data_IF_239192376493
#
_entry.id   IF_239192376493
#
_cell.length_a   1.000
_cell.length_b   1.000
_cell.length_c   1.000
_cell.angle_alpha   90.00
_cell.angle_beta   90.00
_cell.angle_gamma   90.00
#
_symmetry.space_group_name_H-M   'P 1'
#
loop_
_entity.id
_entity.type
_entity.pdbx_description
1 polymer ?
#
# COMPACT_ATOMS: atom_id res chain seq x y z
N UNK A 1 -6.18 -39.85 37.98
CA UNK A 1 -5.30 -39.03 37.11
C UNK A 1 -5.79 -37.76 37.11
N UNK A 2 -5.00 -37.49 38.22
CA UNK A 2 -5.11 -35.57 38.45
C UNK A 2 -4.98 -34.46 37.45
N UNK A 3 -5.56 -33.91 36.89
CA UNK A 3 -5.92 -32.94 36.35
C UNK A 3 -6.15 -31.23 36.68
N UNK A 4 -5.23 -30.97 37.68
CA UNK A 4 -4.88 -29.40 38.34
C UNK A 4 -6.24 -28.48 37.39
N UNK A 5 -7.08 -27.97 38.24
CA UNK A 5 -8.11 -27.14 37.50
C UNK A 5 -7.52 -25.45 38.04
N UNK A 6 -6.27 -24.76 37.85
CA UNK A 6 -5.91 -23.82 38.67
C UNK A 6 -6.45 -22.32 38.03
N UNK A 7 -7.29 -21.64 38.64
CA UNK A 7 -8.03 -20.56 38.91
C UNK A 7 -7.00 -19.33 38.87
N UNK A 8 -6.64 -18.54 37.56
CA UNK A 8 -6.35 -17.23 38.22
C UNK A 8 -7.35 -16.23 37.99
N UNK A 9 -7.40 -15.39 39.01
CA UNK A 9 -8.17 -14.21 39.09
C UNK A 9 -7.69 -13.24 38.94
N UNK A 10 -7.61 -12.40 37.83
CA UNK A 10 -6.92 -11.16 38.28
C UNK A 10 -7.88 -9.90 38.63
N UNK A 11 -7.44 -9.68 39.71
CA UNK A 11 -8.17 -8.15 40.23
C UNK A 11 -7.71 -7.26 39.12
N UNK A 12 -8.44 -6.52 38.67
CA UNK A 12 -8.18 -5.17 38.25
C UNK A 12 -8.33 -4.27 39.70
N UNK A 13 -7.22 -3.77 39.75
CA UNK A 13 -7.19 -2.78 41.12
C UNK A 13 -7.47 -0.83 40.27
N UNK A 14 -7.99 -0.79 40.31
CA UNK A 14 -8.70 0.67 39.72
C UNK A 14 -7.86 1.51 40.59
N UNK A 15 -7.00 2.03 40.35
CA UNK A 15 -6.30 2.78 40.51
C UNK A 15 -7.24 4.31 40.08
N UNK A 16 -7.98 4.59 40.99
CA UNK A 16 -8.70 6.08 40.48
C UNK A 16 -7.45 7.07 40.76
N UNK A 17 -7.17 7.35 39.57
CA UNK A 17 -6.28 8.35 39.47
C UNK A 17 -6.99 9.78 40.33
N UNK A 18 -6.22 10.52 41.66
CA UNK A 18 -7.20 11.88 41.55
C UNK A 18 -6.20 13.04 40.66
N UNK A 19 -6.87 13.08 39.49
CA UNK A 19 -6.30 14.52 38.74
C UNK A 19 -6.83 15.75 39.65
N UNK A 20 -5.41 16.26 40.02
CA UNK A 20 -5.67 17.34 40.44
C UNK A 20 -5.82 18.01 38.92
N UNK A 21 -6.88 19.46 39.42
CA UNK A 21 -6.82 19.67 37.99
C UNK A 21 -5.56 20.76 37.98
N UNK A 22 -4.81 20.83 37.76
CA UNK A 22 -3.75 21.66 36.91
C UNK A 22 -4.79 23.05 36.00
N UNK A 23 -4.93 24.19 36.97
CA UNK A 23 -5.33 25.25 35.85
C UNK A 23 -4.12 25.75 35.16
N UNK A 24 -4.59 25.93 33.88
CA UNK A 24 -3.28 27.47 33.14
C UNK A 24 -3.89 28.14 33.13
N UNK A 25 -3.05 29.59 33.16
CA UNK A 25 -3.52 31.01 32.79
C UNK A 25 -4.19 31.09 31.68
N UNK A 26 -5.24 31.69 31.93
CA UNK A 26 -6.48 32.01 30.27
C UNK A 26 -5.71 32.29 29.38
N UNK A 27 -5.72 31.58 28.29
CA UNK A 27 -5.15 32.00 26.55
C UNK A 27 -3.46 31.07 26.69
N UNK A 28 -3.33 30.76 27.61
CA UNK A 28 -2.46 29.25 27.42
C UNK A 28 -3.13 27.92 26.20
N UNK A 29 -2.45 27.72 25.23
CA UNK A 29 -2.58 27.12 24.71
C UNK A 29 -1.72 25.53 24.68
N UNK A 30 -0.61 25.77 24.86
CA UNK A 30 0.28 24.41 25.04
C UNK A 30 1.05 24.54 26.63
N UNK A 31 1.56 23.40 27.34
CA UNK A 31 2.39 23.31 28.16
C UNK A 31 3.69 22.36 27.74
N UNK A 32 4.68 23.13 28.65
CA UNK A 32 5.96 21.81 28.84
C UNK A 32 6.18 21.62 29.87
N UNK A 33 6.37 20.78 30.55
CA UNK A 33 6.65 20.13 32.20
C UNK A 33 6.64 20.99 32.87
N UNK A 34 4.77 21.29 32.96
CA UNK A 34 3.78 22.16 33.76
C UNK A 34 3.82 23.64 33.85
N UNK A 35 4.42 24.01 32.28
CA UNK A 35 4.34 25.40 32.42
C UNK A 35 3.70 25.93 31.18
N UNK A 36 2.64 26.72 31.22
CA UNK A 36 1.97 27.12 29.86
C UNK A 36 2.40 28.41 29.40
N UNK A 37 2.02 28.05 27.54
CA UNK A 37 2.42 29.06 26.87
C UNK A 37 1.46 29.92 25.98
N UNK A 38 0.97 31.07 25.89
CA UNK A 38 -0.25 31.63 25.17
C UNK A 38 0.46 31.47 23.58
N UNK A 39 1.44 30.49 22.93
CA UNK A 39 1.41 30.78 21.48
C UNK A 39 2.73 28.93 21.53
N UNK A 40 1.80 28.19 20.41
CA UNK A 40 3.05 26.91 20.37
C UNK A 40 4.40 26.99 20.09
N UNK A 41 4.77 28.12 19.07
CA UNK A 41 6.23 28.67 19.22
C UNK A 41 6.95 28.17 20.01
N UNK A 42 6.30 29.35 21.19
CA UNK A 42 6.90 29.25 22.67
C UNK A 42 7.30 28.27 23.44
N UNK A 43 6.11 27.58 23.65
CA UNK A 43 6.03 26.05 24.09
C UNK A 43 7.57 25.58 23.53
N UNK A 44 7.24 25.07 22.24
CA UNK A 44 8.45 24.57 21.05
C UNK A 44 10.00 25.38 21.72
N UNK A 45 10.09 26.73 21.45
CA UNK A 45 11.34 27.32 21.98
C UNK A 45 11.63 27.19 23.38
N UNK A 46 10.96 26.75 24.51
CA UNK A 46 10.92 26.60 25.57
C UNK A 46 11.81 24.92 26.03
N UNK A 47 10.63 23.93 25.20
CA UNK A 47 11.08 22.71 25.38
C UNK A 47 12.74 22.71 24.82
N UNK A 48 13.31 21.70 26.10
CA UNK A 48 14.49 20.70 25.32
C UNK A 48 14.42 19.54 25.31
N UNK A 49 15.34 19.11 24.46
CA UNK A 49 15.44 17.67 23.73
C UNK A 49 15.10 17.01 24.55
N UNK A 50 14.33 16.43 23.91
CA UNK A 50 13.44 15.19 24.71
C UNK A 50 12.01 15.27 25.12
N UNK A 51 11.62 16.61 25.33
CA UNK A 51 10.60 17.22 25.68
C UNK A 51 9.56 17.03 25.47
N UNK A 52 8.42 16.98 26.04
CA UNK A 52 7.00 16.89 25.20
C UNK A 52 6.05 18.32 25.31
N UNK A 53 5.99 18.74 24.08
CA UNK A 53 4.95 20.05 23.85
C UNK A 53 3.66 19.69 23.55
N UNK A 54 3.16 19.47 25.11
CA UNK A 54 1.35 19.13 25.17
C UNK A 54 0.52 20.17 24.95
N UNK A 55 -0.48 19.91 23.46
CA UNK A 55 -1.64 20.80 23.14
C UNK A 55 -2.72 20.86 24.75
N UNK A 56 -3.09 21.71 25.22
CA UNK A 56 -4.14 21.79 26.34
C UNK A 56 -5.68 22.57 25.77
N UNK A 57 -5.25 23.72 24.33
CA UNK A 57 -6.52 23.77 23.57
C UNK A 57 -6.44 23.63 22.55
N UNK A 58 -7.88 24.23 21.77
CA UNK A 58 -7.91 24.23 20.17
C UNK A 58 -7.29 25.37 19.43
N UNK A 59 -6.52 25.42 18.65
CA UNK A 59 -6.49 26.77 18.48
C UNK A 59 -6.72 26.51 16.72
N UNK A 60 -7.95 27.27 16.89
CA UNK A 60 -9.36 27.59 15.96
C UNK A 60 -9.65 28.94 15.54
N UNK A 61 -10.70 29.07 14.75
CA UNK A 61 -11.01 30.70 14.69
C UNK A 61 -10.42 31.96 15.12
N UNK A 62 -10.00 32.71 15.85
CA UNK A 62 -9.82 33.71 15.86
C UNK A 62 -8.13 33.19 16.92
N UNK A 63 -8.13 32.26 17.23
CA UNK A 63 -6.49 31.57 17.69
C UNK A 63 -5.91 30.60 16.52
N UNK A 64 -6.52 30.44 15.43
CA UNK A 64 -5.81 29.77 14.82
C UNK A 64 -4.40 30.44 14.52
N UNK A 65 -3.65 28.98 13.75
CA UNK A 65 -2.19 29.34 13.92
C UNK A 65 -2.03 30.16 12.52
N UNK A 66 -1.40 31.29 12.47
CA UNK A 66 -1.32 32.34 11.46
C UNK A 66 0.35 32.34 10.93
N UNK A 67 1.32 31.50 11.56
CA UNK A 67 2.58 31.22 11.12
C UNK A 67 3.06 29.98 11.37
N UNK A 68 3.94 29.17 10.37
CA UNK A 68 4.56 27.92 10.90
C UNK A 68 5.52 28.29 11.67
N UNK A 69 5.25 26.62 12.59
CA UNK A 69 5.95 26.54 13.59
C UNK A 69 7.00 26.12 13.27
N UNK A 70 8.21 26.37 13.97
CA UNK A 70 9.89 25.81 13.79
C UNK A 70 10.25 25.18 14.59
N UNK A 71 10.81 23.98 14.08
CA UNK A 71 11.53 22.93 14.78
C UNK A 71 13.09 22.92 14.42
N UNK A 72 14.06 23.61 15.28
CA UNK A 72 15.17 23.86 15.03
C UNK A 72 15.92 22.37 14.70
N UNK A 73 17.48 22.73 13.66
CA UNK A 73 18.11 21.28 13.83
C UNK A 73 18.69 20.63 14.53
N UNK A 74 18.74 21.44 15.91
CA UNK A 74 19.74 20.22 16.78
C UNK A 74 17.95 19.88 17.79
N UNK A 75 17.13 20.40 17.80
CA UNK A 75 15.69 20.49 18.91
C UNK A 75 15.44 18.94 18.77
N UNK A 76 15.07 18.18 19.56
CA UNK A 76 14.29 16.61 19.02
C UNK A 76 13.51 16.79 20.42
N UNK A 77 12.02 17.18 19.85
CA UNK A 77 10.90 17.25 20.61
C UNK A 77 9.71 16.18 20.18
N UNK A 78 8.74 16.24 21.41
CA UNK A 78 7.54 15.51 20.92
C UNK A 78 6.04 16.30 21.25
N UNK A 79 5.79 16.23 20.18
CA UNK A 79 4.27 17.33 20.40
C UNK A 79 3.30 16.22 20.48
N UNK A 80 2.25 16.44 21.39
CA UNK A 80 0.97 15.68 22.02
C UNK A 80 0.04 16.57 21.66
N UNK A 81 -0.88 15.76 20.64
CA UNK A 81 -1.81 16.71 20.30
C UNK A 81 -3.12 16.33 21.02
N UNK A 82 -3.20 15.54 22.37
CA UNK A 82 -4.36 15.13 23.20
C UNK A 82 -5.50 14.46 22.47
N UNK A 83 -6.27 15.45 22.59
CA UNK A 83 -7.36 15.44 21.36
C UNK A 83 -7.92 16.86 20.59
N UNK A 84 -6.94 17.58 20.64
CA UNK A 84 -6.75 18.76 20.12
C UNK A 84 -6.88 19.08 18.60
N UNK A 85 -7.42 20.03 18.28
CA UNK A 85 -7.46 20.61 16.58
C UNK A 85 -6.45 22.28 16.73
N UNK A 86 -5.46 21.59 15.49
CA UNK A 86 -4.95 22.72 14.82
C UNK A 86 -5.49 23.08 13.75
N UNK A 87 -6.55 24.46 13.40
CA UNK A 87 -6.77 25.34 11.90
C UNK A 87 -4.93 25.64 11.81
N UNK A 88 -5.36 25.84 10.87
CA UNK A 88 -3.95 26.91 9.80
C UNK A 88 -4.66 28.18 9.66
N UNK A 89 -4.34 29.24 9.55
CA UNK A 89 -4.54 30.56 8.82
C UNK A 89 -4.60 29.92 6.82
N UNK A 90 -6.30 30.39 6.19
CA UNK A 90 -6.06 30.10 4.97
C UNK A 90 -5.09 31.37 4.28
N UNK A 91 -4.76 32.34 5.07
CA UNK A 91 -3.74 33.33 4.62
C UNK A 91 -2.47 32.72 4.38
N UNK A 92 -2.17 31.42 5.43
CA UNK A 92 -0.66 31.30 5.79
C UNK A 92 -0.49 30.13 4.23
N UNK A 93 0.65 30.87 3.83
CA UNK A 93 1.12 30.28 2.54
C UNK A 93 2.22 29.12 2.86
N UNK A 94 2.85 28.58 4.14
CA UNK A 94 3.79 27.79 5.02
C UNK A 94 2.62 26.53 5.11
N UNK A 95 3.53 25.78 5.65
CA UNK A 95 2.96 24.20 6.62
C UNK A 95 2.59 24.53 7.72
N UNK A 96 2.24 23.61 8.48
CA UNK A 96 2.01 24.57 9.94
C UNK A 96 3.35 23.99 10.43
N UNK A 97 4.06 23.54 10.28
CA UNK A 97 5.66 22.42 10.88
C UNK A 97 6.35 22.86 9.79
N UNK A 98 7.96 23.31 10.17
CA UNK A 98 8.65 23.26 9.28
C UNK A 98 9.93 22.78 10.24
N UNK A 99 10.12 21.20 9.79
CA UNK A 99 10.41 20.39 10.33
C UNK A 99 12.33 20.35 10.42
N UNK A 100 13.04 20.99 10.61
CA UNK A 100 14.51 20.87 10.41
C UNK A 100 15.37 20.07 11.39
N UNK A 101 14.81 19.77 12.84
CA UNK A 101 15.41 18.75 13.79
C UNK A 101 14.61 17.12 13.83
N UNK A 102 14.42 17.12 15.20
CA UNK A 102 13.62 15.73 15.24
C UNK A 102 12.46 15.95 15.64
N UNK A 103 11.23 15.40 15.48
CA UNK A 103 10.01 15.59 15.52
C UNK A 103 8.98 14.63 15.32
N UNK A 104 8.36 14.18 16.45
CA UNK A 104 7.51 13.12 17.43
C UNK A 104 5.99 13.60 17.58
N UNK A 105 4.94 13.19 16.69
CA UNK A 105 3.71 13.59 16.99
C UNK A 105 2.70 12.74 17.47
N UNK A 106 2.32 12.64 18.45
CA UNK A 106 0.95 12.08 19.47
C UNK A 106 -0.13 12.19 19.72
N UNK A 107 -1.07 11.58 19.98
CA UNK A 107 -2.18 11.81 20.20
C UNK A 107 -3.37 12.00 19.24
N UNK A 108 -4.57 12.25 19.42
CA UNK A 108 -5.68 11.68 18.68
C UNK A 108 -5.99 13.39 17.89
N UNK A 109 -5.84 13.84 18.49
CA UNK A 109 -5.85 15.13 17.73
C UNK A 109 -5.71 15.59 16.06
N UNK A 110 -6.21 16.60 15.62
CA UNK A 110 -6.65 16.77 14.15
C UNK A 110 -5.69 18.53 13.63
N UNK A 111 -4.96 18.26 12.81
CA UNK A 111 -4.66 19.48 12.04
C UNK A 111 -4.77 19.51 10.47
N UNK A 112 -5.39 20.72 10.50
CA UNK A 112 -6.36 21.41 9.59
C UNK A 112 -5.56 22.35 8.72
N UNK A 113 -5.80 22.41 7.19
CA UNK A 113 -5.11 23.44 6.73
C UNK A 113 -6.22 23.37 5.01
N UNK A 114 -6.33 24.63 5.12
CA UNK A 114 -7.17 25.19 3.44
C UNK A 114 -5.82 25.58 2.80
N UNK A 115 -5.04 26.06 2.91
CA UNK A 115 -4.13 26.46 2.29
C UNK A 115 -2.95 25.81 1.37
N UNK A 116 -2.15 25.12 2.31
CA UNK A 116 -1.24 24.36 2.41
C UNK A 116 -1.13 22.81 3.39
N UNK A 117 -0.37 22.19 3.67
CA UNK A 117 -0.23 20.94 4.18
C UNK A 117 0.19 20.96 5.58
N UNK A 118 0.18 20.02 6.50
CA UNK A 118 0.74 20.03 8.32
C UNK A 118 2.11 19.81 8.01
N UNK A 119 2.79 19.24 7.42
CA UNK A 119 4.21 19.21 8.24
C UNK A 119 5.52 19.28 6.50
N UNK A 120 6.08 20.38 6.57
CA UNK A 120 7.45 20.21 5.45
C UNK A 120 8.56 19.76 6.23
N UNK A 121 8.93 18.38 5.74
CA UNK A 121 10.32 17.86 6.86
C UNK A 121 11.22 18.34 6.14
N UNK A 122 12.00 19.07 6.15
CA UNK A 122 13.56 19.81 5.82
C UNK A 122 14.52 18.60 5.82
N UNK A 123 15.42 18.87 4.81
CA UNK A 123 16.45 17.96 4.28
C UNK A 123 17.48 18.35 5.85
N UNK A 124 17.77 17.39 6.30
CA UNK A 124 17.99 17.06 7.86
C UNK A 124 17.10 16.30 8.97
N UNK A 125 16.04 16.92 8.63
CA UNK A 125 15.45 16.71 9.58
C UNK A 125 14.23 15.51 9.67
N UNK A 126 13.77 14.96 11.10
CA UNK A 126 13.11 13.97 10.70
C UNK A 126 11.81 13.38 11.42
N UNK A 127 10.66 13.46 10.98
CA UNK A 127 9.63 13.28 11.74
C UNK A 127 8.83 12.19 11.71
N UNK A 128 8.27 11.31 13.32
CA UNK A 128 7.80 10.16 13.26
C UNK A 128 6.11 10.57 13.30
N UNK A 129 4.77 10.40 12.80
CA UNK A 129 4.10 10.66 13.43
C UNK A 129 3.49 9.18 13.89
N UNK A 130 2.68 8.75 15.12
CA UNK A 130 2.65 7.81 16.21
C UNK A 130 1.09 7.66 15.65
N UNK A 131 0.28 8.54 15.75
CA UNK A 131 -1.42 8.75 15.55
C UNK A 131 -1.95 9.87 15.11
N UNK A 132 -3.29 10.50 14.94
CA UNK A 132 -3.84 11.75 14.72
C UNK A 132 -4.53 11.72 13.64
N UNK A 133 -5.07 12.76 13.11
CA UNK A 133 -5.74 12.96 11.88
C UNK A 133 -5.02 14.44 10.74
N UNK A 134 -4.53 14.13 9.85
CA UNK A 134 -3.93 15.65 9.31
C UNK A 134 -4.58 15.78 7.84
N UNK A 135 -5.22 16.80 7.69
CA UNK A 135 -5.59 17.60 6.59
C UNK A 135 -5.49 18.77 5.76
N UNK A 136 -5.21 18.43 4.70
CA UNK A 136 -4.67 19.33 3.59
C UNK A 136 -5.51 19.67 2.26
N UNK A 137 -5.67 20.99 2.11
CA UNK A 137 -6.48 21.29 0.72
C UNK A 137 -5.68 22.24 -0.14
N UNK A 138 -4.53 22.48 -0.21
CA UNK A 138 -3.48 23.05 -0.39
C UNK A 138 -2.90 22.59 -1.98
N UNK A 139 -2.52 23.74 -2.72
CA UNK A 139 -1.81 24.18 -3.84
C UNK A 139 -1.34 25.37 -4.44
N UNK A 140 0.25 24.68 -4.89
CA UNK A 140 1.20 25.44 -5.18
C UNK A 140 1.13 25.15 -6.59
N UNK A 141 1.32 26.03 -7.44
CA UNK A 141 1.43 26.17 -9.01
C UNK A 141 3.04 26.33 -8.96
N UNK A 142 2.83 25.08 -9.93
CA UNK A 142 4.43 24.24 -10.25
C UNK A 142 5.63 23.57 -9.68
N UNK A 143 4.36 23.12 -8.88
CA UNK A 143 5.10 22.36 -7.41
C UNK A 143 3.97 20.89 -6.88
N UNK A 144 4.43 20.12 -7.94
CA UNK A 144 3.60 18.86 -8.08
C UNK A 144 3.81 18.35 -6.64
N UNK A 145 4.22 18.30 -6.14
CA UNK A 145 3.94 17.79 -4.79
C UNK A 145 4.16 19.66 -3.02
N UNK A 146 4.13 20.51 -4.07
CA UNK A 146 3.77 21.57 -2.85
C UNK A 146 2.50 21.90 -1.80
N UNK A 147 1.43 21.58 -2.45
CA UNK A 147 -0.07 21.25 -1.78
C UNK A 147 -0.20 20.09 -1.24
N UNK A 148 0.89 19.19 -1.05
CA UNK A 148 0.84 17.89 -0.46
C UNK A 148 0.80 17.86 1.29
N UNK A 149 -0.22 17.64 2.13
CA UNK A 149 -0.37 17.67 3.30
C UNK A 149 0.58 17.11 3.91
N UNK A 150 1.46 16.14 3.63
CA UNK A 150 2.59 15.96 3.93
C UNK A 150 3.87 16.03 2.72
N UNK A 151 4.79 16.60 3.42
CA UNK A 151 6.27 16.72 2.21
C UNK A 151 7.18 16.78 3.11
N UNK A 152 8.60 15.85 2.21
CA UNK A 152 9.69 15.55 2.81
C UNK A 152 10.48 16.08 1.85
N UNK A 153 11.98 16.72 1.82
CA UNK A 153 12.89 17.02 1.01
C UNK A 153 13.86 15.64 1.08
N UNK A 154 14.85 15.77 -0.30
CA UNK A 154 15.92 15.09 0.02
C UNK A 154 16.84 15.23 1.10
N UNK A 155 17.38 13.96 1.60
CA UNK A 155 17.97 13.88 2.83
C UNK A 155 17.09 14.15 4.16
N UNK A 156 15.69 13.88 4.43
CA UNK A 156 15.22 13.65 5.28
C UNK A 156 14.52 12.83 5.38
N UNK A 157 13.86 12.36 6.91
CA UNK A 157 13.25 10.88 7.04
C UNK A 157 11.59 11.35 7.15
N UNK A 158 10.56 10.78 7.08
CA UNK A 158 9.42 10.31 7.67
C UNK A 158 8.61 9.25 8.18
N UNK A 159 8.48 9.41 9.36
CA UNK A 159 7.88 7.84 9.74
C UNK A 159 6.35 7.97 9.88
N UNK A 160 5.19 7.71 9.49
CA UNK A 160 4.07 7.51 9.68
C UNK A 160 3.78 5.73 10.13
N UNK A 161 3.63 5.91 11.61
CA UNK A 161 3.27 4.77 12.09
C UNK A 161 1.63 4.14 11.97
N UNK A 162 0.76 5.09 12.42
CA UNK A 162 -0.79 4.87 12.62
C UNK A 162 -1.06 6.61 12.21
N UNK A 163 -2.57 6.44 11.81
CA UNK A 163 -2.79 8.28 11.93
C UNK A 163 -3.50 7.90 10.28
N UNK A 164 -4.26 8.87 10.14
CA UNK A 164 -5.10 9.40 8.96
C UNK A 164 -4.41 10.71 8.46
N UNK A 165 -4.63 10.48 6.93
CA UNK A 165 -3.45 11.87 6.00
C UNK A 165 -4.37 11.86 5.16
N UNK A 166 -5.30 12.84 4.69
CA UNK A 166 -5.90 13.45 3.64
C UNK A 166 -5.62 14.42 2.83
N UNK A 167 -5.48 14.50 1.18
CA UNK A 167 -5.86 15.77 1.29
C UNK A 167 -6.89 15.76 -0.13
N UNK A 168 -7.96 16.68 0.56
CA UNK A 168 -9.16 16.74 -0.10
C UNK A 168 -9.51 17.66 -1.18
N UNK A 169 -7.79 18.48 -1.88
CA UNK A 169 -8.38 19.00 -3.04
C UNK A 169 -7.23 18.59 -4.32
N UNK A 170 -6.36 19.28 -4.13
CA UNK A 170 -5.73 19.34 -5.61
C UNK A 170 -4.50 18.91 -5.92
N UNK A 171 -3.69 18.35 -4.77
CA UNK A 171 -2.63 17.49 -4.40
C UNK A 171 -2.15 16.26 -3.92
N UNK A 172 -1.59 15.26 -3.61
CA UNK A 172 -1.39 14.10 -2.50
C UNK A 172 -1.39 13.95 -1.49
N UNK A 173 -1.56 13.21 -0.69
CA UNK A 173 -1.64 13.33 1.00
C UNK A 173 -0.39 13.08 0.95
N UNK A 174 1.03 12.25 0.42
CA UNK A 174 2.30 12.25 0.91
C UNK A 174 3.04 12.69 -0.75
N UNK A 175 4.04 13.51 -0.69
CA UNK A 175 4.85 13.57 -1.20
C UNK A 175 6.29 13.92 -0.80
N UNK A 176 7.33 12.47 -1.22
CA UNK A 176 7.87 12.47 -0.33
C UNK A 176 9.46 12.27 -1.47
N UNK A 177 10.55 13.32 -0.89
CA UNK A 177 11.94 13.38 -1.33
C UNK A 177 13.05 12.56 -0.48
N UNK A 178 12.39 12.48 0.81
CA UNK A 178 13.42 11.34 1.54
C UNK A 178 13.01 9.75 1.67
N UNK A 179 13.70 9.55 2.89
CA UNK A 179 13.69 8.19 3.39
C UNK A 179 11.98 8.11 3.79
N UNK A 180 10.81 6.98 3.67
CA UNK A 180 9.82 6.83 3.91
C UNK A 180 9.35 5.59 4.10
N UNK A 181 8.90 5.93 5.90
CA UNK A 181 8.28 4.53 6.55
C UNK A 181 6.90 4.48 6.56
N UNK A 182 6.22 3.93 6.46
CA UNK A 182 4.30 3.84 6.41
C UNK A 182 4.39 2.43 6.91
N UNK A 183 3.43 2.69 8.40
CA UNK A 183 3.21 1.67 8.70
C UNK A 183 1.20 1.24 8.68
N UNK A 184 0.16 0.49 9.54
CA UNK A 184 -0.96 0.70 9.35
C UNK A 184 -1.74 1.89 9.08
N UNK A 185 -0.95 3.09 8.77
CA UNK A 185 -1.93 4.25 8.39
C UNK A 185 -2.65 4.04 7.09
N UNK A 186 -3.63 5.53 7.27
CA UNK A 186 -4.45 5.27 5.59
C UNK A 186 -4.04 6.92 5.22
N UNK A 187 -3.91 7.06 4.16
CA UNK A 187 -3.56 8.12 2.92
C UNK A 187 -4.33 8.38 1.94
N UNK A 188 -5.41 9.62 1.85
CA UNK A 188 -6.20 9.78 1.22
C UNK A 188 -6.21 10.86 0.10
N UNK A 189 -6.53 10.86 -1.39
CA UNK A 189 -6.72 12.12 -1.51
C UNK A 189 -7.70 12.07 -2.88
N UNK A 190 -8.04 13.12 -3.05
CA UNK A 190 -8.85 13.10 -4.35
C UNK A 190 -8.42 14.18 -5.44
N UNK A 191 -7.05 14.35 -5.26
CA UNK A 191 -6.87 14.63 -6.81
C UNK A 191 -6.97 13.84 -8.10
N UNK A 192 -7.19 14.72 -9.12
CA UNK A 192 -7.37 13.99 -10.36
C UNK A 192 -7.33 15.20 -11.85
N UNK A 193 -7.29 14.62 -12.80
CA UNK A 193 -6.92 15.49 -14.04
C UNK A 193 -8.32 16.27 -14.49
N UNK A 194 -9.34 16.02 -13.57
CA UNK A 194 -10.53 17.17 -14.23
C UNK A 194 -10.81 18.39 -12.93
N UNK A 195 -9.49 18.39 -12.30
CA UNK A 195 -8.87 19.32 -11.44
C UNK A 195 -8.91 20.74 -12.14
N UNK A 196 -9.48 21.31 -11.91
CA UNK A 196 -8.59 22.68 -12.84
C UNK A 196 -7.82 23.95 -11.69
N UNK A 197 -6.55 24.22 -11.37
CA UNK A 197 -6.18 25.58 -11.14
C UNK A 197 -6.94 26.79 -11.48
N UNK A 198 -6.97 28.05 -10.66
CA UNK A 198 -7.11 29.29 -10.58
C UNK A 198 -7.07 29.52 -11.93
N UNK A 199 -5.63 29.32 -12.43
CA UNK A 199 -4.77 29.72 -14.30
C UNK A 199 -5.29 29.08 -15.40
N UNK A 200 -6.62 27.82 -15.23
CA UNK A 200 -6.82 27.04 -16.34
C UNK A 200 -5.77 25.71 -16.41
N UNK A 201 -4.70 25.60 -15.49
CA UNK A 201 -3.91 24.41 -15.33
C UNK A 201 -4.64 23.16 -15.27
N UNK A 202 -4.49 21.85 -15.82
CA UNK A 202 -4.45 20.46 -15.03
C UNK A 202 -4.13 19.90 -13.82
N UNK A 203 -4.92 19.75 -12.63
CA UNK A 203 -4.18 19.55 -11.49
C UNK A 203 -4.56 17.85 -10.88
N UNK A 204 -3.51 17.10 -11.52
CA UNK A 204 -3.69 15.72 -10.94
C UNK A 204 -2.26 15.58 -10.17
N UNK A 205 -2.49 14.64 -9.44
CA UNK A 205 -1.28 13.79 -8.31
C UNK A 205 -1.43 12.21 -8.11
N UNK A 206 -0.66 11.60 -7.69
CA UNK A 206 -0.89 10.68 -6.75
C UNK A 206 -0.91 11.03 -5.62
N UNK A 207 -2.08 9.90 -4.61
CA UNK A 207 -1.74 10.05 -3.21
C UNK A 207 -1.05 9.96 -2.77
N UNK A 208 -0.26 8.72 -2.83
CA UNK A 208 1.31 8.90 -2.45
C UNK A 208 2.23 8.60 -3.04
N UNK A 209 3.25 9.81 -3.62
CA UNK A 209 4.59 9.77 -4.33
C UNK A 209 5.33 9.11 -3.72
N UNK A 210 6.46 8.38 -3.31
CA UNK A 210 7.75 8.17 -3.10
C UNK A 210 9.32 8.40 -4.45
N UNK A 211 9.76 9.30 -4.09
CA UNK A 211 10.72 9.63 -4.86
C UNK A 211 12.43 9.48 -5.07
N UNK A 212 12.42 8.83 -3.36
CA UNK A 212 13.39 8.39 -3.08
C UNK A 212 13.33 6.66 -2.19
N UNK A 213 13.45 6.43 -1.15
CA UNK A 213 13.40 5.12 -0.79
C UNK A 213 11.93 5.14 0.34
N UNK A 214 11.12 4.22 0.41
CA UNK A 214 10.07 3.57 0.67
C UNK A 214 10.10 2.40 1.27
N UNK A 215 9.56 2.17 2.23
CA UNK A 215 9.11 1.04 3.15
C UNK A 215 7.54 0.78 3.54
N UNK A 216 7.10 -0.08 3.05
CA UNK A 216 5.32 0.33 3.53
C UNK A 216 4.51 -1.01 4.06
N UNK A 217 4.03 -1.26 5.04
CA UNK A 217 4.20 -2.20 6.17
C UNK A 217 2.57 -2.02 6.67
N UNK A 218 1.40 -2.37 5.54
CA UNK A 218 0.18 -2.94 5.85
C UNK A 218 -0.55 -1.56 5.59
N UNK A 219 -0.15 -0.51 4.71
CA UNK A 219 -0.38 0.74 4.52
C UNK A 219 -1.74 0.84 3.54
N UNK A 220 -2.71 1.82 4.05
CA UNK A 220 -3.83 2.16 3.05
C UNK A 220 -4.15 3.14 2.62
N UNK A 221 -3.75 3.06 0.91
CA UNK A 221 -3.78 4.29 0.57
C UNK A 221 -4.80 4.85 -0.80
N UNK A 222 -5.56 5.40 -1.04
CA UNK A 222 -6.83 5.49 -1.78
C UNK A 222 -7.11 7.06 -2.31
N UNK A 223 -5.94 6.69 -3.75
CA UNK A 223 -6.33 8.37 -4.59
C UNK A 223 -7.33 8.14 -5.54
N UNK A 224 -7.96 9.18 -6.09
CA UNK A 224 -8.37 9.18 -7.39
C UNK A 224 -7.42 9.37 -8.77
N UNK A 225 -6.62 9.99 -8.81
CA UNK A 225 -5.37 10.07 -9.78
C UNK A 225 -5.14 8.73 -9.81
N UNK A 226 -4.23 8.02 -8.72
CA UNK A 226 -4.08 6.75 -8.19
C UNK A 226 -4.00 7.25 -7.14
N UNK A 227 -3.41 5.71 -6.35
CA UNK A 227 -2.94 5.00 -4.99
C UNK A 227 -1.51 5.64 -4.72
N UNK A 228 -0.99 4.75 -5.34
CA UNK A 228 0.75 5.00 -5.33
C UNK A 228 1.93 5.27 -6.20
N UNK A 229 2.21 6.50 -5.92
CA UNK A 229 3.71 6.30 -7.58
C UNK A 229 4.84 6.40 -6.82
N UNK A 230 5.53 5.34 -7.32
CA UNK A 230 7.28 4.99 -7.20
C UNK A 230 7.94 5.66 -8.05
N UNK A 231 8.85 6.55 -7.65
CA UNK A 231 9.57 6.96 -8.48
C UNK A 231 11.75 6.48 -8.42
N UNK A 232 11.72 5.99 -7.10
CA UNK A 232 13.03 5.27 -6.41
C UNK A 232 13.08 4.42 -5.86
N UNK A 233 13.19 3.53 -4.69
CA UNK A 233 12.76 2.60 -4.24
C UNK A 233 12.12 2.30 -3.20
N UNK A 234 11.33 1.45 -3.33
CA UNK A 234 10.30 0.78 -2.25
C UNK A 234 10.04 -1.04 -2.18
N UNK A 235 9.96 -1.26 -0.66
CA UNK A 235 9.54 -2.11 -0.26
C UNK A 235 7.81 -2.57 -0.34
N UNK A 236 7.21 -2.92 -0.17
CA UNK A 236 5.79 -2.97 0.03
C UNK A 236 5.62 -4.84 1.01
N UNK A 237 5.02 -4.17 1.94
CA UNK A 237 4.92 -5.64 3.02
C UNK A 237 3.62 -5.92 3.76
N UNK A 238 2.49 -5.69 2.37
CA UNK A 238 1.07 -5.40 2.83
C UNK A 238 0.25 -4.59 2.67
N UNK A 239 -0.95 -4.47 2.53
CA UNK A 239 -1.78 -3.08 2.47
C UNK A 239 -2.26 -2.56 1.59
N UNK A 240 -3.50 -2.17 0.92
CA UNK A 240 -4.07 -1.77 -0.25
C UNK A 240 -4.02 -0.60 -0.75
N UNK A 241 -3.92 -0.57 -2.03
CA UNK A 241 -3.44 0.93 -2.82
C UNK A 241 -4.45 0.41 -3.85
N UNK A 242 -5.00 1.56 -4.27
CA UNK A 242 -6.48 1.75 -4.63
C UNK A 242 -6.37 3.19 -5.54
N UNK A 243 -6.88 2.66 -6.50
CA UNK A 243 -7.59 3.94 -7.77
C UNK A 243 -8.90 4.08 -7.38
N UNK A 244 -9.20 5.41 -6.29
CA UNK A 244 -10.42 4.97 -5.85
C UNK A 244 -11.51 5.98 -7.54
N UNK A 245 -12.79 5.26 -7.45
CA UNK A 245 -13.82 5.96 -8.73
C UNK A 245 -14.26 7.27 -7.73
N UNK A 246 -13.75 8.20 -8.60
CA UNK A 246 -14.39 9.58 -7.96
C UNK A 246 -15.57 9.31 -8.41
N UNK A 247 -16.80 9.86 -7.44
CA UNK A 247 -18.61 9.83 -7.28
C UNK A 247 -18.76 10.90 -7.74
N UNK A 248 -17.85 12.20 -7.53
CA UNK A 248 -18.49 13.58 -8.26
C UNK A 248 -18.86 13.24 -9.72
N UNK A 249 -20.33 13.69 -10.20
CA UNK A 249 -20.55 13.65 -11.21
C UNK A 249 -20.26 15.10 -12.32
N UNK A 250 -19.75 16.02 -11.77
CA UNK A 250 -19.51 17.01 -12.09
C UNK A 250 -18.47 16.95 -13.81
N UNK A 251 -18.16 16.10 -13.62
CA UNK A 251 -16.69 16.30 -14.56
C UNK A 251 -17.00 14.68 -15.64
N UNK A 252 -17.32 14.37 -16.81
CA UNK A 252 -17.45 13.41 -17.76
C UNK A 252 -15.77 12.71 -17.60
N UNK A 253 -14.51 13.26 -18.00
CA UNK A 253 -13.58 12.36 -17.95
C UNK A 253 -13.24 11.01 -16.97
N UNK A 254 -12.30 10.85 -17.58
CA UNK A 254 -11.64 9.44 -16.87
C UNK A 254 -10.61 9.71 -16.14
N UNK A 255 -11.00 9.53 -14.93
CA UNK A 255 -10.73 10.11 -13.42
C UNK A 255 -9.54 9.42 -12.47
N UNK A 256 -9.59 7.67 -12.99
CA UNK A 256 -8.85 7.01 -11.76
C UNK A 256 -8.32 5.90 -12.81
N UNK A 257 -6.77 5.88 -12.51
CA UNK A 257 -6.07 5.13 -13.47
C UNK A 257 -4.97 4.17 -12.80
N UNK A 258 -4.09 4.15 -11.79
CA UNK A 258 -3.13 3.12 -11.22
C UNK A 258 -3.39 2.66 -9.90
N UNK A 259 -3.69 1.50 -9.24
CA UNK A 259 -3.07 1.53 -7.69
C UNK A 259 -2.10 1.37 -7.63
N UNK A 260 -1.00 1.41 -8.23
CA UNK A 260 0.41 1.28 -8.32
C UNK A 260 0.99 1.93 -9.82
N UNK A 261 1.74 2.74 -10.00
CA UNK A 261 2.66 3.38 -11.07
C UNK A 261 3.96 3.65 -10.62
N UNK A 262 4.78 2.84 -11.49
CA UNK A 262 5.87 2.90 -11.40
C UNK A 262 7.13 3.54 -12.78
N UNK A 263 7.88 4.39 -12.62
CA UNK A 263 8.86 4.86 -13.69
C UNK A 263 10.25 5.04 -13.34
N UNK A 264 10.80 5.75 -14.34
CA UNK A 264 12.03 5.94 -13.50
C UNK A 264 13.16 5.41 -13.23
N UNK A 265 13.00 4.38 -13.59
CA UNK A 265 14.24 2.90 -13.29
C UNK A 265 14.27 2.80 -11.74
N UNK A 266 12.83 2.92 -11.64
CA UNK A 266 12.61 2.53 -9.91
C UNK A 266 12.50 1.21 -9.67
N UNK A 267 12.84 0.53 -8.22
CA UNK A 267 13.27 -0.51 -7.99
C UNK A 267 11.99 -1.07 -6.95
N UNK A 268 11.18 -1.72 -7.48
CA UNK A 268 10.02 -2.12 -6.05
C UNK A 268 9.93 -3.75 -5.97
N UNK A 269 9.95 -3.97 -4.44
CA UNK A 269 9.68 -5.26 -3.95
C UNK A 269 8.38 -5.52 -3.43
N UNK A 270 7.15 -6.31 -4.12
CA UNK A 270 5.90 -6.35 -3.19
C UNK A 270 5.81 -7.76 -2.45
N UNK A 271 6.08 -7.62 -1.43
CA UNK A 271 6.18 -8.87 -0.89
C UNK A 271 4.77 -8.95 -0.38
N UNK A 272 3.50 -8.58 -0.02
CA UNK A 272 2.16 -8.97 -0.05
C UNK A 272 1.68 -7.67 -0.39
N UNK A 273 0.17 -7.60 -0.84
CA UNK A 273 -0.78 -6.21 -0.57
C UNK A 273 -2.18 -6.33 -1.38
N UNK A 274 -3.22 -5.99 -1.91
CA UNK A 274 -4.11 -5.36 -2.32
C UNK A 274 -3.79 -4.23 -3.36
N UNK A 275 -3.90 -4.10 -4.76
CA UNK A 275 -3.94 -3.53 -5.46
C UNK A 275 -4.94 -3.45 -6.58
N UNK A 276 -5.85 -2.28 -6.59
CA UNK A 276 -6.41 -2.07 -7.49
C UNK A 276 -6.65 -1.00 -8.45
N UNK A 277 -6.96 -1.47 -9.89
CA UNK A 277 -6.46 -0.27 -10.76
C UNK A 277 -8.30 0.21 -10.95
N UNK A 278 -8.10 1.50 -11.65
CA UNK A 278 -9.27 2.23 -12.24
C UNK A 278 -9.53 2.18 -13.57
N UNK A 279 -10.59 2.43 -13.94
CA UNK A 279 -11.34 1.98 -15.19
C UNK A 279 -10.82 3.43 -16.20
N UNK A 280 -9.83 4.69 -15.63
CA UNK A 280 -9.40 5.23 -17.06
C UNK A 280 -8.28 4.60 -18.00
N UNK A 281 -7.67 3.92 -17.33
CA UNK A 281 -5.85 3.29 -17.85
C UNK A 281 -6.58 2.02 -18.48
N UNK A 282 -7.60 1.60 -18.69
CA UNK A 282 -7.92 -0.14 -19.22
C UNK A 282 -7.58 -0.90 -18.13
N UNK A 283 -7.57 -0.78 -16.81
CA UNK A 283 -7.97 -1.77 -15.90
C UNK A 283 -6.65 -1.79 -14.91
N UNK A 284 -5.45 -1.24 -15.42
CA UNK A 284 -3.89 -1.22 -14.38
C UNK A 284 -4.12 -1.31 -13.60
N UNK A 285 -4.05 -1.64 -12.19
CA UNK A 285 -3.53 -2.47 -11.05
C UNK A 285 -1.95 -2.03 -10.43
N UNK A 286 -1.44 -2.35 -11.40
CA UNK A 286 0.31 -1.86 -11.70
C UNK A 286 0.57 -1.81 -12.94
N UNK A 287 0.86 -0.55 -12.78
CA UNK A 287 1.47 -0.33 -14.30
C UNK A 287 3.56 0.15 -13.83
N UNK A 288 4.21 -0.52 -14.78
CA UNK A 288 5.48 0.05 -14.75
C UNK A 288 5.68 0.87 -16.02
N UNK A 289 5.29 1.97 -16.29
CA UNK A 289 5.83 2.72 -17.65
C UNK A 289 6.04 4.14 -17.40
N UNK A 290 6.52 4.56 -19.05
CA UNK A 290 6.66 6.25 -18.99
C UNK A 290 5.69 6.37 -19.83
N UNK A 291 4.42 7.25 -19.26
CA UNK A 291 3.35 7.79 -20.08
C UNK A 291 3.52 9.28 -20.72
N UNK A 292 4.99 9.63 -20.78
CA UNK A 292 5.28 10.91 -20.92
C UNK A 292 6.42 11.41 -21.44
N UNK A 293 7.24 9.62 -22.33
CA UNK A 293 8.35 9.95 -23.04
C UNK A 293 9.60 9.99 -22.66
N UNK A 294 10.38 8.56 -22.63
CA UNK A 294 12.04 8.35 -22.54
C UNK A 294 12.78 8.60 -21.27
N UNK A 295 11.65 7.65 -20.14
CA UNK A 295 12.32 7.55 -18.90
C UNK A 295 12.15 5.99 -18.77
N UNK A 296 13.25 5.41 -18.45
CA UNK A 296 13.54 4.03 -17.87
C UNK A 296 12.33 2.95 -17.73
N UNK A 297 12.20 2.21 -17.52
CA UNK A 297 11.11 1.50 -17.06
C UNK A 297 12.39 0.53 -15.67
N UNK A 298 10.94 0.99 -14.56
CA UNK A 298 11.40 0.19 -13.54
C UNK A 298 11.87 -1.00 -13.51
N UNK A 299 12.24 -1.82 -12.47
CA UNK A 299 12.25 -3.57 -12.36
C UNK A 299 11.58 -3.64 -10.81
N UNK A 300 10.48 -4.78 -10.94
CA UNK A 300 9.50 -4.68 -10.03
C UNK A 300 9.56 -6.51 -9.48
N UNK A 301 9.69 -7.05 -8.69
CA UNK A 301 9.62 -8.17 -8.41
C UNK A 301 8.18 -8.42 -7.09
N UNK A 302 7.48 -9.15 -7.19
CA UNK A 302 6.43 -9.70 -7.40
C UNK A 302 6.66 -11.07 -6.07
N UNK A 303 6.28 -11.15 -4.99
CA UNK A 303 6.35 -12.43 -4.35
C UNK A 303 5.22 -12.70 -3.74
N UNK A 304 4.44 -12.11 -3.80
CA UNK A 304 2.86 -12.12 -3.41
C UNK A 304 1.90 -11.37 -3.59
N UNK A 305 0.52 -10.92 -3.38
CA UNK A 305 -0.65 -9.87 -2.82
C UNK A 305 -2.14 -10.54 -3.76
N UNK A 306 -2.67 -9.49 -4.49
CA UNK A 306 -3.96 -9.62 -4.85
C UNK A 306 -3.96 -8.25 -6.00
N UNK A 307 -3.93 -9.06 -7.15
CA UNK A 307 -3.74 -7.66 -8.18
C UNK A 307 -5.27 -7.76 -9.18
N UNK A 308 -5.55 -6.55 -8.90
CA UNK A 308 -7.48 -6.45 -9.75
C UNK A 308 -7.31 -5.51 -10.42
N UNK A 309 -6.70 -6.16 -11.31
CA UNK A 309 -6.73 -5.56 -12.64
C UNK A 309 -5.36 -5.83 -13.92
N UNK A 310 -4.79 -5.23 -14.49
CA UNK A 310 -4.00 -5.41 -15.26
C UNK A 310 -2.87 -5.40 -14.73
N UNK A 311 -1.88 -5.90 -14.98
CA UNK A 311 -0.45 -5.76 -14.33
C UNK A 311 0.75 -5.46 -15.74
N UNK A 312 1.48 -4.72 -16.02
CA UNK A 312 2.56 -4.32 -17.15
C UNK A 312 2.82 -3.32 -17.47
N UNK A 313 3.20 -2.98 -18.96
CA UNK A 313 3.57 -1.28 -19.20
C UNK A 313 2.46 -0.97 -20.26
N UNK A 314 2.52 0.39 -21.04
CA UNK A 314 1.77 0.62 -21.90
C UNK A 314 2.98 0.60 -23.14
N UNK A 315 4.26 0.31 -23.20
CA UNK A 315 4.89 -0.49 -24.62
C UNK A 315 4.50 -1.28 -24.96
N UNK A 316 3.46 -1.37 -25.88
CA UNK A 316 2.74 -2.74 -27.04
C UNK A 316 4.13 -3.79 -27.42
N UNK A 317 5.44 -2.86 -27.30
CA UNK A 317 6.17 -3.66 -28.73
C UNK A 317 7.41 -4.57 -27.80
N UNK A 318 7.03 -4.86 -26.96
CA UNK A 318 7.76 -4.77 -25.83
C UNK A 318 7.97 -6.66 -25.57
N UNK A 319 8.89 -7.45 -25.96
CA UNK A 319 8.68 -9.12 -25.18
C UNK A 319 9.47 -9.40 -24.19
N UNK A 320 8.87 -10.01 -23.02
CA UNK A 320 9.27 -10.50 -22.04
C UNK A 320 9.71 -9.97 -20.97
N UNK A 321 11.43 -9.56 -20.90
CA UNK A 321 12.33 -8.73 -20.73
C UNK A 321 12.26 -7.19 -20.85
N UNK A 322 10.89 -6.89 -21.41
CA UNK A 322 10.84 -5.42 -21.08
C UNK A 322 10.25 -4.88 -20.87
N UNK A 323 9.19 -5.45 -19.90
CA UNK A 323 8.19 -5.02 -18.83
C UNK A 323 9.08 -4.57 -17.41
N UNK A 324 9.91 -5.05 -17.01
CA UNK A 324 10.56 -5.18 -16.23
C UNK A 324 10.38 -5.71 -14.65
N UNK A 325 9.19 -6.36 -15.40
CA UNK A 325 8.34 -7.45 -13.93
C UNK A 325 8.07 -8.72 -13.85
N UNK A 326 8.82 -9.46 -12.47
CA UNK A 326 8.95 -10.71 -12.44
C UNK A 326 8.15 -10.82 -10.98
N UNK A 327 7.55 -12.44 -10.84
CA UNK A 327 6.44 -12.63 -9.99
C UNK A 327 7.13 -14.01 -10.01
N UNK A 328 6.56 -14.35 -8.27
CA UNK A 328 7.24 -15.48 -7.72
C UNK A 328 5.72 -16.41 -7.22
N UNK A 329 5.09 -15.22 -6.99
CA UNK A 329 3.33 -15.20 -6.49
C UNK A 329 2.89 -14.48 -6.39
N UNK A 330 1.33 -14.20 -6.07
CA UNK A 330 0.27 -13.57 -6.02
C UNK A 330 -0.93 -14.24 -6.96
N UNK A 331 -2.17 -13.32 -6.66
CA UNK A 331 -3.46 -13.99 -7.14
C UNK A 331 -3.78 -12.89 -8.16
N UNK A 332 -4.16 -12.68 -9.61
CA UNK A 332 -4.17 -11.89 -10.36
C UNK A 332 -6.04 -11.93 -11.23
N UNK A 333 -6.12 -11.40 -11.71
CA UNK A 333 -7.42 -10.89 -13.15
C UNK A 333 -7.00 -11.18 -14.35
N UNK A 334 -5.83 -11.62 -14.49
CA UNK A 334 -5.57 -12.10 -15.87
C UNK A 334 -4.30 -12.71 -15.85
N UNK A 335 -4.29 -13.01 -17.05
CA UNK A 335 -3.48 -14.35 -17.07
C UNK A 335 -1.46 -13.71 -16.91
N UNK A 336 -0.86 -13.75 -15.35
CA UNK A 336 0.20 -13.43 -15.08
C UNK A 336 1.68 -13.83 -16.18
N UNK A 337 0.98 -14.93 -17.22
CA UNK A 337 2.42 -16.02 -17.85
C UNK A 337 3.10 -15.41 -18.25
N UNK A 338 3.30 -14.26 -19.22
CA UNK A 338 4.38 -13.14 -19.90
C UNK A 338 5.42 -12.47 -18.80
N UNK A 339 5.20 -12.77 -17.08
CA UNK A 339 6.27 -11.84 -16.10
C UNK A 339 6.64 -13.05 -15.26
N UNK A 340 5.38 -14.18 -15.07
CA UNK A 340 6.08 -15.36 -13.88
C UNK A 340 7.25 -15.80 -14.41
N UNK A 341 8.17 -16.10 -13.42
CA UNK A 341 9.27 -16.75 -13.13
C UNK A 341 9.46 -18.18 -13.87
N UNK A 342 10.48 -18.34 -14.14
CA UNK A 342 10.74 -19.72 -14.66
C UNK A 342 10.92 -20.64 -13.60
N UNK A 343 10.98 -20.64 -12.47
CA UNK A 343 10.69 -21.29 -11.12
C UNK A 343 9.56 -21.21 -10.87
N UNK A 344 8.33 -20.85 -11.21
CA UNK A 344 7.03 -20.46 -11.00
C UNK A 344 6.03 -21.05 -12.21
N UNK A 345 4.70 -20.99 -11.91
CA UNK A 345 3.87 -21.39 -12.80
C UNK A 345 2.45 -20.52 -12.71
N UNK A 346 1.55 -20.14 -13.77
CA UNK A 346 0.72 -19.54 -13.70
C UNK A 346 -0.36 -20.32 -13.80
N UNK A 347 -1.18 -20.27 -12.89
CA UNK A 347 -2.82 -21.53 -12.78
C UNK A 347 -3.92 -20.85 -13.25
N UNK A 348 -4.50 -20.99 -14.25
CA UNK A 348 -6.13 -20.19 -13.75
C UNK A 348 -7.34 -21.12 -12.69
N UNK A 349 -7.55 -20.14 -11.70
CA UNK A 349 -8.20 -20.98 -10.66
C UNK A 349 -9.65 -21.30 -10.62
N UNK A 350 -10.29 -20.32 -11.64
CA UNK A 350 -11.96 -20.54 -11.72
C UNK A 350 -11.81 -19.79 -13.28
N UNK A 351 -13.07 -20.07 -13.95
CA UNK A 351 -13.80 -19.76 -15.22
C UNK A 351 -14.17 -18.30 -15.40
N UNK A 352 -13.57 -17.29 -14.05
CA UNK A 352 -14.20 -16.11 -14.03
C UNK A 352 -12.83 -14.96 -14.34
N UNK A 353 -11.61 -16.02 -14.65
CA UNK A 353 -10.30 -15.09 -14.80
C UNK A 353 -9.45 -14.79 -13.76
N UNK A 354 -9.48 -15.78 -12.45
CA UNK A 354 -8.71 -15.24 -11.60
C UNK A 354 -7.30 -16.59 -11.59
N UNK A 355 -6.06 -16.02 -11.75
CA UNK A 355 -4.61 -17.01 -11.78
C UNK A 355 -3.93 -16.58 -10.52
N UNK A 356 -3.31 -17.66 -10.47
CA UNK A 356 -2.56 -18.09 -9.01
C UNK A 356 -1.07 -18.28 -9.45
N UNK A 357 -0.27 -17.33 -9.17
CA UNK A 357 1.34 -18.01 -9.50
C UNK A 357 1.61 -19.00 -8.28
N UNK A 358 2.34 -20.15 -8.46
CA UNK A 358 2.61 -20.85 -7.49
C UNK A 358 4.66 -21.12 -7.66
N UNK A 359 5.30 -21.29 -6.93
CA UNK A 359 6.93 -21.43 -7.12
C UNK A 359 6.46 -23.43 -7.32
N UNK A 360 7.72 -23.60 -8.55
CA UNK A 360 7.82 -24.94 -9.37
C UNK A 360 8.47 -25.29 -7.64
N UNK A 361 10.20 -25.28 -6.97
CA UNK A 361 10.21 -25.82 -5.85
C UNK A 361 9.48 -26.17 -4.84
N UNK A 362 8.32 -25.45 -4.33
CA UNK A 362 7.30 -26.16 -3.51
C UNK A 362 6.80 -27.69 -4.05
N UNK A 363 8.13 -28.44 -4.22
CA UNK A 363 8.07 -29.68 -5.19
C UNK A 363 8.78 -30.48 -4.59
N UNK A 364 8.35 -31.42 -4.07
CA UNK A 364 8.95 -32.98 -4.40
C UNK A 364 8.26 -34.49 -4.41
N UNK A 365 7.71 -34.64 -5.69
CA UNK A 365 7.84 -36.62 -5.89
C UNK A 365 8.23 -36.87 -7.17
N UNK A 366 9.30 -37.74 -7.30
CA UNK A 366 9.98 -37.88 -8.75
C UNK A 366 8.67 -38.53 -10.15
N UNK A 367 7.17 -38.32 -10.07
CA UNK A 367 6.49 -38.52 -10.75
C UNK A 367 5.60 -37.29 -11.08
N UNK A 368 5.74 -36.52 -11.24
CA UNK A 368 5.19 -35.09 -11.62
C UNK A 368 3.67 -34.90 -10.95
N UNK A 369 3.73 -34.85 -9.78
CA UNK A 369 2.55 -34.64 -9.24
C UNK A 369 2.56 -33.85 -8.53
N UNK A 370 1.80 -32.16 -8.50
CA UNK A 370 2.03 -31.24 -7.09
C UNK A 370 0.76 -30.90 -6.06
N UNK A 371 1.27 -30.93 -5.13
CA UNK A 371 0.16 -30.02 -4.00
C UNK A 371 0.07 -29.18 -3.92
N UNK A 372 -0.75 -27.93 -3.84
CA UNK A 372 -1.37 -27.20 -3.50
C UNK A 372 -2.17 -26.79 -1.82
N UNK A 373 -2.34 -25.75 -1.27
CA UNK A 373 -2.07 -25.49 -0.23
C UNK A 373 -3.48 -26.18 0.45
N UNK A 374 -3.43 -26.42 1.90
CA UNK A 374 -4.92 -26.93 3.04
C UNK A 374 -5.51 -25.71 3.07
N UNK A 375 -6.87 -25.79 2.31
CA UNK A 375 -7.66 -25.47 2.70
C UNK A 375 -7.81 -25.08 3.94
N UNK A 376 -8.92 -23.83 4.06
CA UNK A 376 -9.48 -24.03 5.87
C UNK A 376 -10.06 -24.84 6.31
N UNK A 377 -10.19 -26.30 5.45
CA UNK A 377 -11.03 -27.56 5.75
C UNK A 377 -10.09 -28.74 5.76
N UNK A 378 -8.75 -28.79 6.01
CA UNK A 378 -7.66 -29.86 6.09
C UNK A 378 -7.63 -30.45 4.77
N UNK A 379 -8.09 -29.91 3.80
CA UNK A 379 -7.67 -30.81 2.13
C UNK A 379 -7.03 -29.76 1.53
N UNK A 380 -6.13 -30.15 0.27
CA UNK A 380 -5.10 -29.54 -0.63
C UNK A 380 -5.50 -29.83 -2.20
N UNK A 381 -5.29 -29.34 -2.67
CA UNK A 381 -5.57 -29.42 -4.22
C UNK A 381 -4.19 -30.25 -5.20
N UNK A 382 -4.38 -30.86 -5.94
CA UNK A 382 -3.27 -32.19 -6.74
C UNK A 382 -2.92 -31.28 -7.95
N UNK A 383 -2.11 -31.03 -8.80
CA UNK A 383 -1.76 -30.50 -10.31
C UNK A 383 -0.94 -31.92 -10.47
N UNK A 384 -1.11 -32.48 -11.86
CA UNK A 384 0.20 -33.24 -12.60
C UNK A 384 -0.36 -32.78 -13.82
N UNK A 385 1.59 -32.64 -14.25
CA UNK A 385 1.68 -31.67 -15.56
C UNK A 385 2.64 -32.76 -16.41
N UNK A 386 2.06 -33.26 -17.64
CA UNK A 386 2.58 -33.80 -18.56
C UNK A 386 3.09 -33.38 -19.80
N UNK A 387 4.20 -34.10 -20.46
CA UNK A 387 4.89 -33.68 -21.48
C UNK A 387 4.18 -34.19 -22.65
N UNK A 388 3.41 -33.47 -23.76
CA UNK A 388 2.43 -34.25 -24.61
C UNK A 388 3.00 -33.99 -25.82
N UNK A 389 3.82 -34.82 -26.52
CA UNK A 389 4.19 -35.01 -27.80
C UNK A 389 3.77 -35.27 -29.05
N UNK A 390 2.03 -36.34 -28.91
CA UNK A 390 1.08 -36.11 -29.74
C UNK A 390 -0.38 -36.10 -28.98
N UNK A 391 -0.94 -35.38 -28.52
CA UNK A 391 -2.07 -36.26 -27.63
C UNK A 391 -3.57 -36.36 -28.86
N UNK A 392 -4.18 -37.67 -28.76
CA UNK A 392 -5.63 -37.68 -29.10
C UNK A 392 -6.41 -36.72 -27.92
N UNK A 393 -7.83 -36.72 -28.34
CA UNK A 393 -8.61 -35.81 -28.42
C UNK A 393 -9.24 -35.98 -27.20
N UNK A 394 -8.61 -37.25 -26.22
CA UNK A 394 -9.01 -37.53 -24.80
C UNK A 394 -8.01 -37.84 -24.08
N UNK A 395 -8.15 -37.81 -22.90
CA UNK A 395 -6.90 -38.39 -21.74
C UNK A 395 -7.77 -39.09 -20.90
N UNK A 396 -7.45 -40.41 -20.49
CA UNK A 396 -7.70 -40.78 -19.84
C UNK A 396 -6.72 -40.28 -18.36
N UNK A 397 -7.15 -40.78 -16.87
CA UNK A 397 -6.19 -40.35 -16.05
C UNK A 397 -7.19 -41.44 -14.60
N UNK A 398 -6.42 -42.01 -14.05
CA UNK A 398 -6.91 -42.50 -12.93
C UNK A 398 -6.82 -41.66 -11.18
N UNK A 399 -7.54 -41.68 -10.38
CA UNK A 399 -7.09 -40.81 -8.95
C UNK A 399 -7.62 -41.98 -8.23
N UNK A 400 -6.10 -42.16 -7.32
CA UNK A 400 -6.00 -43.64 -6.74
C UNK A 400 -6.04 -42.82 -5.22
N UNK A 401 -6.92 -43.03 -3.92
CA UNK A 401 -6.40 -42.57 -2.36
C UNK A 401 -5.91 -44.01 -1.81
N UNK A 402 -5.08 -44.61 -2.17
CA UNK A 402 -4.41 -46.11 -2.03
C UNK A 402 -5.17 -47.14 -1.19
N UNK A 403 -6.54 -47.19 -1.73
CA UNK A 403 -7.78 -48.05 -0.94
C UNK A 403 -8.84 -48.15 -2.33
N UNK A 404 -9.56 -46.83 -2.84
CA UNK A 404 -10.11 -47.28 -4.33
C UNK A 404 -9.77 -46.49 -5.32
N UNK A 405 -9.23 -46.69 -6.62
CA UNK A 405 -8.89 -45.84 -7.81
C UNK A 405 -10.45 -45.74 -8.48
N UNK A 406 -10.42 -44.24 -8.75
CA UNK A 406 -11.32 -43.94 -10.14
C UNK A 406 -10.92 -43.31 -11.57
N UNK A 407 -11.24 -43.75 -12.63
CA UNK A 407 -10.88 -43.38 -13.86
C UNK A 407 -11.58 -42.65 -14.57
N UNK A 408 -11.42 -41.47 -14.40
CA UNK A 408 -11.49 -40.27 -15.37
C UNK A 408 -11.16 -39.85 -16.88
N UNK A 409 -12.12 -39.88 -17.81
CA UNK A 409 -12.19 -39.13 -19.35
C UNK A 409 -11.84 -37.87 -19.42
N UNK A 410 -11.36 -37.18 -19.80
CA UNK A 410 -11.27 -35.82 -20.15
C UNK A 410 -11.19 -35.58 -21.75
N UNK A 411 -11.94 -35.19 -22.24
CA UNK A 411 -12.26 -35.25 -23.84
C UNK A 411 -11.63 -33.38 -24.25
N UNK A 412 -10.77 -33.49 -25.37
CA UNK A 412 -10.54 -31.58 -25.12
C UNK A 412 -10.58 -32.16 -26.94
N UNK A 413 -11.09 -30.74 -27.55
CA UNK A 413 -10.23 -30.42 -29.07
C UNK A 413 -9.01 -30.36 -28.96
N UNK A 414 -8.00 -30.77 -30.26
CA UNK A 414 -6.81 -31.25 -30.73
C UNK A 414 -6.78 -29.58 -31.39
N UNK A 415 -5.68 -29.03 -30.51
CA UNK A 415 -5.26 -27.70 -30.68
C UNK A 415 -3.65 -27.80 -31.25
N UNK A 416 -3.79 -27.33 -32.47
CA UNK A 416 -2.29 -27.64 -32.95
C UNK A 416 -1.16 -26.44 -31.81
N UNK A 417 -0.39 -27.35 -31.42
CA UNK A 417 0.96 -26.77 -30.61
C UNK A 417 0.96 -26.67 -29.14
N UNK A 418 0.18 -27.24 -29.15
CA UNK A 418 -0.13 -27.74 -27.32
C UNK A 418 1.13 -28.98 -27.13
N UNK A 419 1.77 -28.25 -26.32
CA UNK A 419 3.32 -29.59 -25.70
C UNK A 419 3.16 -29.74 -24.20
N UNK A 420 2.16 -29.38 -23.41
CA UNK A 420 1.58 -30.05 -21.79
C UNK A 420 0.52 -29.98 -21.96
N UNK A 421 0.01 -30.74 -21.17
CA UNK A 421 -0.95 -30.66 -20.21
C UNK A 421 -1.27 -30.77 -18.98
N UNK A 422 -2.08 -30.11 -17.96
CA UNK A 422 -2.58 -30.10 -16.79
C UNK A 422 -2.97 -30.13 -16.47
N UNK A 423 -3.67 -31.38 -15.28
CA UNK A 423 -4.84 -31.67 -14.55
C UNK A 423 -4.48 -31.06 -13.56
N UNK A 424 -5.52 -31.01 -12.62
CA UNK A 424 -5.95 -30.37 -11.54
C UNK A 424 -7.01 -31.25 -10.92
N UNK A 425 -6.68 -31.92 -9.62
CA UNK A 425 -7.89 -32.58 -8.56
C UNK A 425 -8.11 -31.82 -7.51
N UNK A 426 -9.02 -31.34 -6.98
CA UNK A 426 -9.09 -30.36 -6.05
C UNK A 426 -9.47 -31.29 -4.73
N UNK A 427 -10.05 -30.69 -3.28
CA UNK A 427 -10.35 -31.59 -2.26
C UNK A 427 -9.67 -32.01 -1.74
N UNK A 428 -8.55 -32.55 -2.25
CA UNK A 428 -8.18 -33.94 -1.34
C UNK A 428 -7.64 -33.77 0.10
N UNK A 429 -8.14 -34.52 0.76
CA UNK A 429 -7.90 -34.38 2.30
C UNK A 429 -6.14 -34.76 2.56
N UNK A 430 -6.01 -34.24 3.67
CA UNK A 430 -4.29 -34.02 4.21
C UNK A 430 -3.69 -34.94 4.37
N UNK A 431 -4.57 -36.33 4.83
CA UNK A 431 -4.28 -37.70 5.33
C UNK A 431 -3.99 -38.66 3.70
N UNK A 432 -4.54 -37.98 2.46
CA UNK A 432 -4.59 -38.96 1.62
C UNK A 432 -4.03 -38.80 0.50
N UNK A 433 -2.79 -39.62 -0.07
CA UNK A 433 -2.41 -38.66 -1.63
C UNK A 433 -2.70 -39.30 -2.57
N UNK A 434 -2.85 -38.29 -3.72
CA UNK A 434 -3.14 -39.40 -4.72
C UNK A 434 -2.56 -38.90 -5.96
N UNK A 435 -2.58 -40.33 -6.53
CA UNK A 435 -1.53 -40.44 -7.88
C UNK A 435 -2.27 -40.21 -9.26
N UNK A 436 -1.62 -39.73 -9.86
CA UNK A 436 -2.52 -39.33 -11.71
C UNK A 436 -1.36 -40.05 -12.57
N UNK A 437 -1.64 -40.81 -13.22
CA UNK A 437 -1.20 -41.68 -14.42
C UNK A 437 -1.84 -41.30 -15.31
N UNK A 438 -1.24 -41.19 -16.82
CA UNK A 438 -1.60 -40.97 -17.96
C UNK A 438 -2.21 -42.47 -18.34
N UNK A 439 -3.32 -42.70 -18.89
CA UNK A 439 -3.54 -43.71 -19.30
C UNK A 439 -3.19 -44.32 -20.81
N UNK A 440 -2.85 -45.17 -21.10
CA UNK A 440 -2.03 -45.10 -22.61
C UNK A 440 -2.94 -44.96 -23.65
N UNK A 441 -2.16 -44.82 -24.57
CA UNK A 441 -2.14 -44.12 -26.05
C UNK A 441 -3.28 -45.09 -26.76
N UNK A 442 -4.92 -45.20 -26.35
CA UNK A 442 -5.57 -45.24 -27.38
C UNK A 442 -5.84 -44.39 -28.62
N UNK A 443 -5.25 -45.27 -29.63
CA UNK A 443 -5.13 -44.96 -30.88
C UNK A 443 -6.77 -45.72 -31.74
N UNK A 444 -7.71 -45.05 -31.48
CA UNK A 444 -8.83 -45.54 -32.30
C UNK A 444 -9.11 -43.93 -33.36
#
# INVERSE_FOLDING_TARGET
>A
MNIKKTAAVFAAAAALAAFSAVSYAEGNVAEVNGVGYDTLQKAVDAAGNGDTVKLIADLTGDGKLTGAVTIAAEDNITLDLGNHTIEIDPLNEERAFNVNGTMTVTGNGRITSTAMGAFDVKTGGSLTIESGTYEGEGYRRGDSGGGATLRTRPGSTIKVCDGVVVNNEKCGALYSEGKTILGACELTSKSHNGLTADDGGSLYSYCTQIMDEGELNGTIVRGVQGGLYVGGEATINGGSYTAAELTDSSYSGNKAFYGLYISNGAKVTINDGTFMGGGASGGYCVLNSDNDTGMKLGSIIINDGIFNGKVGSLDSDKVRDAYGITAYGGKFTEDPMYFVDSSCVSMQVNDEGKYVVIPVNNKATETGTYKTAVGDNDTYDQMSLFEVSAVPNSVTYTVSDGTNNEDFIYNYASVEGITKLGLIVTDIPSAQTVTVELGGQNNE
#
